data_IF_179375775982
#
_entry.id   IF_179375775982
#
_cell.length_a   1.000
_cell.length_b   1.000
_cell.length_c   1.000
_cell.angle_alpha   90.00
_cell.angle_beta   90.00
_cell.angle_gamma   90.00
#
_symmetry.space_group_name_H-M   'P 1'
#
loop_
_entity.id
_entity.type
_entity.pdbx_description
1 polymer ?
#
# COMPACT_ATOMS: atom_id res chain seq x y z
N UNK A 1 -10.68 7.51 -3.87
CA UNK A 1 -11.23 7.79 -2.45
C UNK A 1 -12.01 5.97 -2.31
N UNK A 2 -11.34 5.35 -1.28
CA UNK A 2 -12.01 4.23 -0.81
C UNK A 2 -13.28 4.31 0.11
N UNK A 3 -14.43 3.86 -0.61
CA UNK A 3 -15.69 4.33 0.30
C UNK A 3 -16.29 3.55 0.26
N UNK A 4 -16.50 2.52 1.49
CA UNK A 4 -17.29 1.40 1.82
C UNK A 4 -18.10 2.08 2.74
N UNK A 5 -19.67 1.80 2.49
CA UNK A 5 -20.77 2.12 3.05
C UNK A 5 -20.93 3.71 3.56
N UNK A 6 -20.17 4.57 2.42
CA UNK A 6 -20.09 5.66 2.51
C UNK A 6 -19.30 6.29 3.82
N UNK A 7 -17.93 5.18 3.82
CA UNK A 7 -17.17 5.74 4.50
C UNK A 7 -15.97 5.82 4.13
N UNK A 8 -14.60 7.22 4.16
CA UNK A 8 -13.45 7.19 3.76
C UNK A 8 -12.76 6.52 4.82
N UNK A 9 -11.86 5.70 3.82
CA UNK A 9 -10.97 4.56 5.03
C UNK A 9 -9.66 4.04 4.36
N UNK A 10 -8.70 4.08 5.48
CA UNK A 10 -7.64 3.18 5.32
C UNK A 10 -7.12 1.81 6.01
N UNK A 11 -7.08 0.91 5.14
CA UNK A 11 -6.37 -0.39 5.78
C UNK A 11 -5.27 -0.44 6.83
N UNK A 12 -5.17 -0.65 7.68
CA UNK A 12 -3.87 -0.67 9.41
C UNK A 12 -3.20 -1.84 8.40
N UNK A 13 -1.98 -1.61 7.61
CA UNK A 13 -1.39 -3.29 7.55
C UNK A 13 -0.37 -3.15 8.39
N UNK A 14 -0.23 -4.60 9.21
CA UNK A 14 1.19 -5.57 10.32
C UNK A 14 1.79 -6.06 8.86
N UNK A 15 3.79 -5.65 8.83
CA UNK A 15 4.35 -6.89 7.84
C UNK A 15 4.97 -7.52 8.81
N UNK A 16 5.00 -8.63 9.14
CA UNK A 16 6.07 -9.76 9.89
C UNK A 16 7.40 -9.24 10.12
N UNK A 17 7.98 -9.11 10.77
CA UNK A 17 9.10 -8.67 10.54
C UNK A 17 10.03 -10.29 10.15
N UNK A 18 9.44 -11.33 10.57
CA UNK A 18 10.17 -12.36 10.13
C UNK A 18 9.78 -13.08 8.76
N UNK A 19 8.43 -13.05 8.54
CA UNK A 19 8.26 -13.44 6.93
C UNK A 19 8.25 -12.64 6.04
N UNK A 20 8.02 -11.22 6.62
CA UNK A 20 7.47 -10.38 5.57
C UNK A 20 6.45 -10.48 5.14
N UNK A 21 5.53 -11.11 5.13
CA UNK A 21 4.27 -10.76 5.12
C UNK A 21 3.14 -9.77 5.29
N UNK A 22 2.29 -9.15 4.79
CA UNK A 22 1.57 -8.04 5.11
C UNK A 22 0.38 -8.91 5.88
N UNK A 23 0.01 -8.32 6.50
CA UNK A 23 -1.61 -8.56 6.82
C UNK A 23 -2.22 -7.34 7.28
N UNK A 24 -3.22 -7.31 7.01
CA UNK A 24 -4.62 -6.24 7.05
C UNK A 24 -5.09 -6.33 8.27
N UNK A 25 -4.71 -5.73 9.65
CA UNK A 25 -5.05 -5.89 11.06
C UNK A 25 -5.68 -4.69 11.59
N UNK A 26 -6.73 -4.30 10.41
CA UNK A 26 -7.49 -2.76 10.84
C UNK A 26 -7.63 -2.34 9.96
N UNK A 27 -8.76 -1.01 10.35
CA UNK A 27 -9.23 -0.10 9.60
C UNK A 27 -9.08 1.23 10.33
N UNK A 28 -8.29 1.95 9.56
CA UNK A 28 -8.98 3.15 10.48
C UNK A 28 -9.61 4.40 9.58
N UNK A 29 -10.74 4.78 9.62
CA UNK A 29 -11.61 5.59 9.04
C UNK A 29 -11.97 6.78 9.46
N UNK A 30 -12.37 7.98 8.68
CA UNK A 30 -12.42 9.36 9.03
C UNK A 30 -13.73 9.92 8.47
N UNK A 31 -15.02 9.89 9.53
CA UNK A 31 -16.21 10.27 9.31
C UNK A 31 -16.64 10.95 9.93
N UNK A 32 -16.01 12.23 10.23
CA UNK A 32 -16.48 13.06 11.43
C UNK A 32 -15.56 12.80 12.92
N UNK A 33 -16.00 11.78 12.84
CA UNK A 33 -14.26 11.59 13.79
C UNK A 33 -13.63 10.78 13.26
N UNK A 34 -12.35 10.42 14.10
CA UNK A 34 -11.39 8.90 13.59
C UNK A 34 -12.08 8.11 14.39
N UNK A 35 -12.00 6.83 13.23
CA UNK A 35 -12.46 5.84 14.00
C UNK A 35 -11.34 4.41 13.65
N UNK A 36 -10.80 4.36 14.74
CA UNK A 36 -9.60 2.27 14.70
C UNK A 36 -10.69 1.33 15.41
N UNK A 37 -10.44 0.39 14.33
CA UNK A 37 -10.93 -0.98 14.15
C UNK A 37 -9.90 -2.07 14.03
N UNK A 38 -9.76 -3.53 15.22
CA UNK A 38 -9.54 -4.31 14.27
C UNK A 38 -10.34 -5.23 13.30
N UNK A 39 -9.81 -5.67 12.03
CA UNK A 39 -10.83 -6.28 10.98
C UNK A 39 -9.54 -7.00 10.49
N UNK A 40 -10.63 -8.10 9.58
CA UNK A 40 -9.51 -8.68 8.66
C UNK A 40 -8.68 -9.46 9.25
N UNK A 41 -7.40 -9.60 9.07
CA UNK A 41 -6.73 -10.56 8.93
C UNK A 41 -5.64 -10.25 10.46
N UNK A 42 -6.33 -10.30 11.48
CA UNK A 42 -6.04 -9.65 12.63
C UNK A 42 -5.56 -11.63 13.30
N UNK A 43 -6.41 -11.94 13.42
CA UNK A 43 -6.11 -13.38 14.06
C UNK A 43 -5.02 -14.42 13.57
N UNK A 44 -4.88 -13.85 12.52
CA UNK A 44 -3.67 -15.00 11.53
C UNK A 44 -2.62 -13.92 12.08
N UNK A 45 -2.44 -12.37 11.68
CA UNK A 45 -1.59 -11.56 12.40
C UNK A 45 -0.87 -12.17 13.84
N UNK A 46 -2.15 -12.66 15.12
CA UNK A 46 -1.65 -12.46 16.49
C UNK A 46 -0.50 -14.07 16.82
N UNK A 47 -1.26 -15.09 15.40
CA UNK A 47 -0.96 -16.16 15.19
C UNK A 47 0.66 -16.11 14.55
N UNK A 48 1.00 -15.44 13.99
CA UNK A 48 2.11 -14.74 13.54
C UNK A 48 3.54 -13.98 14.38
N UNK A 49 2.49 -13.70 15.58
CA UNK A 49 3.04 -12.63 16.78
C UNK A 49 3.36 -11.40 16.73
N UNK A 50 1.95 -10.70 15.81
CA UNK A 50 1.56 -9.51 15.96
C UNK A 50 1.01 -9.87 17.76
N UNK A 51 1.23 -8.09 18.48
CA UNK A 51 0.95 -7.87 19.82
C UNK A 51 -0.26 -6.76 19.32
N UNK A 52 -1.27 -6.94 19.87
CA UNK A 52 -1.94 -5.43 20.22
C UNK A 52 -1.51 -4.25 19.98
N UNK A 53 -2.05 -2.91 19.44
CA UNK A 53 -0.80 -1.79 19.71
C UNK A 53 -1.45 -1.19 20.98
N UNK A 54 -0.34 -0.72 21.66
CA UNK A 54 -0.35 -0.12 23.39
C UNK A 54 -1.65 0.51 23.51
N UNK A 55 -1.96 1.34 22.86
CA UNK A 55 -3.07 2.29 22.51
C UNK A 55 -4.85 1.51 22.15
N UNK A 56 -4.52 0.63 21.98
CA UNK A 56 -5.26 -0.14 21.72
C UNK A 56 -5.56 -2.21 21.86
N UNK A 57 -5.34 -1.58 23.11
CA UNK A 57 -5.02 -3.09 23.95
C UNK A 57 -6.23 -4.00 23.80
N UNK A 58 -7.75 -3.82 23.48
CA UNK A 58 -8.55 -4.66 23.21
C UNK A 58 -9.19 -5.07 21.50
N UNK A 59 -8.60 -6.03 20.75
CA UNK A 59 -8.72 -6.30 19.93
C UNK A 59 -10.26 -5.86 19.26
N UNK A 60 -11.43 -6.07 20.21
CA UNK A 60 -12.82 -6.46 20.03
C UNK A 60 -13.29 -5.32 20.10
N UNK A 61 -12.61 -3.89 20.35
CA UNK A 61 -13.10 -2.52 20.25
C UNK A 61 -13.16 -1.69 19.08
N UNK A 62 -13.80 -0.87 18.97
CA UNK A 62 -13.75 0.21 18.03
C UNK A 62 -13.29 1.19 18.79
N UNK A 63 -12.69 1.97 18.29
CA UNK A 63 -11.93 3.48 19.38
C UNK A 63 -12.08 4.72 18.52
N UNK A 64 -12.40 5.92 18.82
CA UNK A 64 -12.67 6.99 18.43
C UNK A 64 -11.98 8.33 18.78
N UNK A 65 -11.88 9.35 18.03
CA UNK A 65 -11.16 10.41 18.68
C UNK A 65 -11.63 11.45 17.50
N UNK A 66 -11.63 12.74 18.10
CA UNK A 66 -11.75 14.50 17.19
C UNK A 66 -10.29 14.51 16.35
N UNK A 67 -9.16 13.93 16.80
CA UNK A 67 -7.86 13.93 16.16
C UNK A 67 -7.43 12.70 16.09
N UNK A 68 -6.78 12.75 15.53
CA UNK A 68 -5.43 11.34 14.67
C UNK A 68 -4.84 10.76 15.90
N UNK A 69 -5.61 9.83 16.42
CA UNK A 69 -5.04 8.75 17.33
C UNK A 69 -2.97 9.65 17.40
N UNK A 70 -2.50 9.12 18.66
CA UNK A 70 -1.16 9.77 19.05
C UNK A 70 -0.34 8.77 18.07
N UNK A 71 -0.53 7.35 18.27
CA UNK A 71 0.06 6.65 17.29
C UNK A 71 0.34 6.48 16.52
N UNK A 72 -0.36 6.86 16.08
CA UNK A 72 -0.79 6.89 14.12
C UNK A 72 0.00 8.47 13.55
N UNK A 73 -0.83 9.48 14.84
CA UNK A 73 -0.01 10.98 14.14
C UNK A 73 1.21 11.15 14.21
N UNK A 74 1.94 9.86 15.23
CA UNK A 74 3.24 10.28 15.52
C UNK A 74 4.33 9.81 14.39
N UNK A 75 3.33 9.41 13.49
CA UNK A 75 4.41 8.50 12.03
C UNK A 75 4.39 9.87 11.35
N UNK A 76 3.97 11.13 10.88
CA UNK A 76 3.74 12.19 10.42
C UNK A 76 4.68 13.24 10.62
N UNK A 77 5.07 14.06 9.73
CA UNK A 77 5.66 14.96 10.04
C UNK A 77 4.95 15.98 10.42
N UNK A 78 5.58 16.86 11.85
CA UNK A 78 5.17 18.22 12.12
C UNK A 78 4.28 19.04 11.22
N UNK A 79 3.39 19.53 11.39
CA UNK A 79 3.05 20.61 10.40
C UNK A 79 3.95 21.66 10.74
N UNK A 80 4.51 22.18 11.87
CA UNK A 80 5.51 23.22 11.85
C UNK A 80 6.99 23.01 11.84
N UNK A 81 6.98 21.79 11.06
CA UNK A 81 8.43 21.50 10.34
C UNK A 81 9.03 22.80 9.50
N UNK A 82 10.00 23.26 9.54
CA UNK A 82 10.56 23.93 8.28
C UNK A 82 10.24 23.34 6.96
N UNK A 83 10.68 22.66 6.76
CA UNK A 83 10.70 21.87 5.18
C UNK A 83 9.35 21.13 4.51
N UNK A 84 7.94 21.74 5.31
CA UNK A 84 6.72 20.18 5.80
C UNK A 84 6.54 20.76 4.18
N UNK A 85 7.11 21.72 3.43
CA UNK A 85 5.70 22.04 1.58
C UNK A 85 6.50 21.04 0.81
N UNK A 86 8.24 21.07 1.02
CA UNK A 86 9.21 20.17 0.44
C UNK A 86 8.36 18.48 0.35
N UNK A 87 7.93 18.19 1.95
CA UNK A 87 7.40 16.73 1.89
C UNK A 87 6.12 16.85 1.28
N UNK A 88 4.93 18.12 1.70
CA UNK A 88 3.70 17.83 0.89
C UNK A 88 3.83 17.84 -0.81
N UNK A 89 4.84 18.44 -1.59
CA UNK A 89 5.53 18.63 -2.82
C UNK A 89 5.01 17.37 -3.71
N UNK A 90 6.44 16.52 -2.15
CA UNK A 90 6.60 14.83 -2.80
C UNK A 90 5.46 14.04 -2.99
N UNK A 91 3.90 14.51 -2.13
CA UNK A 91 2.98 13.65 -2.26
C UNK A 91 1.61 14.35 -2.46
N UNK A 92 2.10 15.59 -3.55
CA UNK A 92 1.74 16.38 -4.80
C UNK A 92 0.16 17.27 -3.83
N UNK A 93 0.81 17.62 -2.66
CA UNK A 93 -0.63 18.14 -1.97
C UNK A 93 -0.05 19.60 -1.41
N UNK A 94 -1.34 20.80 -1.47
CA UNK A 94 -0.87 22.18 -1.68
C UNK A 94 -0.69 22.58 0.10
N UNK A 95 -1.40 21.93 0.55
CA UNK A 95 -1.95 22.19 2.16
C UNK A 95 -1.55 21.13 2.77
N UNK A 96 -1.49 20.93 4.22
CA UNK A 96 -0.98 20.29 5.19
C UNK A 96 -2.19 20.09 5.55
N UNK A 97 -3.34 17.95 5.21
CA UNK A 97 -4.67 17.72 5.90
C UNK A 97 -3.48 16.32 6.22
N UNK A 98 -4.03 15.78 8.01
CA UNK A 98 -3.19 15.08 8.42
C UNK A 98 -3.60 13.86 8.26
N UNK A 99 -4.99 13.45 7.38
CA UNK A 99 -5.56 12.30 6.73
C UNK A 99 -5.07 11.83 5.59
N UNK A 100 -4.86 12.51 4.42
CA UNK A 100 -4.59 13.19 2.96
C UNK A 100 -3.11 13.05 3.28
N UNK A 101 -1.92 13.27 4.45
CA UNK A 101 -0.76 13.05 4.21
C UNK A 101 -0.71 11.45 4.60
N UNK A 102 -1.29 10.94 6.05
CA UNK A 102 -1.41 9.36 6.13
C UNK A 102 -1.66 8.58 4.71
N UNK A 103 -2.89 9.48 4.30
CA UNK A 103 -3.07 8.13 3.45
C UNK A 103 -2.18 7.99 2.05
N UNK A 104 -1.24 9.18 1.68
CA UNK A 104 -0.65 9.20 0.73
C UNK A 104 0.98 8.96 0.86
N UNK A 105 1.37 9.14 2.13
CA UNK A 105 2.45 8.62 2.51
C UNK A 105 2.97 6.91 2.96
N UNK A 106 1.30 6.83 3.40
CA UNK A 106 1.53 5.25 4.20
C UNK A 106 2.08 5.33 5.79
N UNK A 107 2.88 6.77 5.66
CA UNK A 107 3.28 6.38 7.23
C UNK A 107 4.14 5.58 7.90
N UNK A 108 5.21 4.95 6.84
CA UNK A 108 5.77 4.34 6.79
C UNK A 108 7.41 5.00 7.61
N UNK A 109 7.98 3.93 8.73
CA UNK A 109 9.01 4.96 9.21
C UNK A 109 10.53 3.58 9.20
N UNK A 110 11.46 3.77 8.82
CA UNK A 110 12.41 2.98 8.44
C UNK A 110 12.71 1.66 8.80
N UNK A 111 12.14 1.32 10.28
CA UNK A 111 12.58 0.58 10.83
C UNK A 111 11.01 -0.29 11.70
N UNK A 112 9.90 0.61 11.07
CA UNK A 112 8.37 0.39 11.66
C UNK A 112 7.64 -0.73 10.44
N UNK A 113 7.26 -1.89 11.66
CA UNK A 113 6.46 -2.93 10.68
C UNK A 113 4.65 -2.32 10.36
N UNK A 114 4.18 -1.43 10.59
CA UNK A 114 2.93 -0.60 10.31
C UNK A 114 2.82 0.31 9.37
N UNK A 115 2.31 0.14 8.36
CA UNK A 115 1.59 1.09 7.40
C UNK A 115 0.01 1.34 7.12
N UNK A 116 -0.13 2.05 6.72
CA UNK A 116 -1.79 2.60 6.19
C UNK A 116 -1.71 2.42 4.68
N UNK A 117 -2.88 1.99 4.28
CA UNK A 117 -3.32 1.86 2.46
C UNK A 117 -4.67 2.37 2.55
N UNK A 118 -4.14 2.98 1.43
CA UNK A 118 -5.77 3.97 0.79
C UNK A 118 -5.88 2.20 -0.23
N UNK A 119 -7.61 1.41 0.09
CA UNK A 119 -7.83 0.28 -0.59
C UNK A 119 -8.09 0.21 -1.93
N UNK A 120 -7.85 -1.07 -2.82
CA UNK A 120 -9.10 -0.53 -3.71
C UNK A 120 -10.31 -1.13 -4.02
N UNK A 121 -11.15 -0.19 -3.74
CA UNK A 121 -12.96 -0.05 -4.01
C UNK A 121 -12.76 -1.16 -4.83
N UNK A 122 -13.87 -2.22 -4.72
CA UNK A 122 -14.41 -3.23 -5.63
C UNK A 122 -15.56 -2.68 -6.45
N UNK A 123 -16.31 -1.77 -6.27
CA UNK A 123 -17.61 -1.02 -6.70
C UNK A 123 -16.55 0.19 -7.70
N UNK A 124 -16.40 0.22 -8.26
CA UNK A 124 -15.26 0.88 -9.44
C UNK A 124 -16.39 1.93 -10.01
N UNK A 125 -16.74 3.01 -9.32
CA UNK A 125 -18.05 4.48 -10.28
C UNK A 125 -16.66 5.01 -10.57
N UNK A 126 -15.61 5.35 -10.75
CA UNK A 126 -14.48 5.79 -11.57
C UNK A 126 -13.23 5.85 -11.79
N UNK A 127 -12.77 6.34 -12.11
CA UNK A 127 -11.38 5.86 -12.77
C UNK A 127 -10.61 6.44 -11.23
N UNK A 128 -9.69 5.18 -10.97
CA UNK A 128 -9.34 4.98 -9.54
C UNK A 128 -7.44 5.09 -9.95
N UNK A 129 -6.59 6.06 -9.12
CA UNK A 129 -5.06 5.88 -9.08
C UNK A 129 -4.78 5.26 -7.82
N UNK A 130 -3.90 4.80 -7.99
CA UNK A 130 -2.93 4.09 -6.52
C UNK A 130 -1.66 4.57 -6.67
N UNK A 131 -0.90 4.38 -5.96
CA UNK A 131 0.60 4.89 -5.74
C UNK A 131 1.00 3.56 -5.06
N UNK A 132 2.20 2.96 -4.96
CA UNK A 132 2.57 1.44 -4.34
C UNK A 132 3.49 1.10 -4.95
N UNK A 133 4.84 0.36 -3.89
CA UNK A 133 6.08 -0.09 -4.15
C UNK A 133 5.73 -1.34 -4.46
N UNK A 134 6.82 -2.06 -5.11
CA UNK A 134 6.56 -3.29 -6.37
C UNK A 134 7.04 -4.45 -4.70
N UNK A 135 6.35 -5.35 -4.74
CA UNK A 135 7.01 -5.95 -3.51
C UNK A 135 7.72 -7.53 -3.67
N UNK A 136 8.63 -7.73 -3.06
CA UNK A 136 9.69 -9.03 -3.57
C UNK A 136 10.40 -8.32 -4.29
N UNK A 137 10.86 -6.97 -4.89
CA UNK A 137 11.78 -7.02 -5.88
C UNK A 137 13.46 -7.06 -5.47
N UNK A 138 13.52 -7.34 -4.54
CA UNK A 138 15.12 -8.07 -3.81
C UNK A 138 15.10 -9.23 -4.52
N UNK A 139 14.12 -10.39 -5.00
CA UNK A 139 13.85 -11.77 -5.19
C UNK A 139 14.41 -12.05 -6.90
N UNK A 140 13.40 -11.02 -7.38
CA UNK A 140 13.78 -11.28 -8.96
C UNK A 140 14.25 -10.04 -9.79
N UNK A 141 14.29 -8.73 -9.50
CA UNK A 141 15.18 -8.12 -10.14
C UNK A 141 16.39 -8.25 -10.57
N UNK A 142 17.15 -9.22 -9.79
CA UNK A 142 18.74 -9.90 -9.91
C UNK A 142 18.97 -8.81 -9.04
N UNK A 143 18.95 -8.21 -7.72
CA UNK A 143 19.98 -7.75 -7.45
C UNK A 143 20.31 -8.24 -6.08
N UNK A 144 19.34 -9.39 -5.63
CA UNK A 144 19.31 -9.81 -4.37
C UNK A 144 19.01 -9.50 -3.14
N UNK A 145 18.88 -8.00 -3.25
CA UNK A 145 19.10 -6.93 -2.04
C UNK A 145 20.22 -6.26 -1.71
N UNK A 146 21.13 -6.55 -2.28
CA UNK A 146 22.40 -5.60 -1.84
C UNK A 146 23.52 -5.28 -3.41
N UNK A 147 22.90 -6.09 -4.59
CA UNK A 147 24.17 -5.18 -5.84
C UNK A 147 23.00 -4.37 -6.86
N UNK A 148 22.11 -3.22 -6.73
CA UNK A 148 21.24 -2.82 -6.86
C UNK A 148 21.58 -2.26 -8.22
N UNK A 149 23.16 -2.08 -8.52
CA UNK A 149 23.22 -1.67 -9.32
C UNK A 149 23.43 -2.45 -11.01
N UNK A 150 23.70 -3.80 -10.42
CA UNK A 150 23.37 -5.10 -11.73
C UNK A 150 21.89 -5.23 -12.26
N UNK A 151 20.67 -4.58 -11.07
CA UNK A 151 19.40 -5.04 -11.52
C UNK A 151 18.82 -4.23 -12.33
N UNK A 152 18.18 -5.19 -12.80
CA UNK A 152 17.13 -4.54 -14.20
C UNK A 152 17.39 -3.41 -14.25
N UNK A 153 17.35 -3.13 -15.70
CA UNK A 153 17.24 -1.82 -16.42
C UNK A 153 15.63 -1.42 -16.74
N UNK A 154 15.34 -0.61 -15.57
CA UNK A 154 13.78 -0.10 -15.39
C UNK A 154 13.89 1.75 -15.68
N UNK A 155 12.77 1.91 -16.68
CA UNK A 155 12.99 3.70 -17.03
C UNK A 155 11.50 4.22 -16.49
N UNK A 156 11.93 5.78 -15.88
CA UNK A 156 10.59 6.01 -15.50
C UNK A 156 9.63 6.18 -16.60
N UNK A 157 8.36 5.96 -16.34
CA UNK A 157 6.99 6.03 -17.48
C UNK A 157 7.01 4.80 -18.04
N UNK A 158 7.98 3.72 -18.07
CA UNK A 158 7.46 2.38 -18.68
C UNK A 158 6.36 1.89 -18.13
N UNK A 159 5.68 1.43 -19.26
CA UNK A 159 4.38 0.49 -18.60
C UNK A 159 4.81 -0.63 -18.02
N UNK A 160 4.07 -1.84 -17.26
CA UNK A 160 4.56 -3.03 -16.33
C UNK A 160 3.22 -3.53 -16.90
N UNK A 161 3.74 -5.22 -17.19
CA UNK A 161 2.38 -6.24 -17.48
C UNK A 161 2.07 -6.95 -15.91
N UNK A 162 0.83 -7.31 -15.84
CA UNK A 162 0.39 -7.96 -14.56
C UNK A 162 -0.39 -9.16 -15.00
N UNK A 163 0.30 -10.36 -14.22
CA UNK A 163 -0.35 -11.79 -14.72
C UNK A 163 -0.13 -12.25 -13.15
N UNK A 164 -1.59 -12.93 -13.29
CA UNK A 164 -2.30 -13.67 -12.54
C UNK A 164 -1.56 -14.90 -11.56
N UNK A 165 -1.19 -14.89 -10.90
CA UNK A 165 -1.06 -16.51 -10.08
C UNK A 165 -1.39 -17.11 -9.20
N UNK A 166 -2.36 -17.82 -9.62
CA UNK A 166 -3.39 -18.27 -8.67
C UNK A 166 -2.77 -19.63 -7.79
N UNK A 167 -1.94 -20.49 -8.33
CA UNK A 167 -1.01 -21.82 -8.28
C UNK A 167 -0.25 -21.19 -6.93
N UNK A 168 0.22 -20.05 -6.72
CA UNK A 168 1.01 -19.76 -5.56
C UNK A 168 0.59 -20.13 -4.46
N UNK A 169 1.31 -20.86 -3.78
CA UNK A 169 1.61 -21.38 -2.32
C UNK A 169 1.44 -20.75 -1.03
N UNK A 170 1.36 -18.94 -1.15
CA UNK A 170 1.54 -18.07 0.14
C UNK A 170 0.25 -17.13 -0.34
N UNK A 171 -0.03 -16.70 -1.25
CA UNK A 171 -1.10 -15.78 -1.81
C UNK A 171 -1.79 -16.10 -2.83
N UNK A 172 -2.90 -16.71 -2.95
CA UNK A 172 -3.81 -17.59 -3.87
C UNK A 172 -4.36 -16.50 -5.13
N UNK A 173 -4.24 -14.92 -4.42
CA UNK A 173 -4.42 -14.03 -5.63
C UNK A 173 -3.04 -12.80 -5.57
N UNK A 174 -2.01 -13.70 -5.72
CA UNK A 174 -0.84 -13.05 -6.45
C UNK A 174 -0.76 -12.80 -7.42
N UNK A 175 -0.49 -11.50 -8.09
CA UNK A 175 0.08 -11.32 -9.38
C UNK A 175 1.60 -10.57 -9.39
N UNK A 176 2.17 -11.33 -10.15
CA UNK A 176 3.44 -11.19 -11.03
C UNK A 176 3.19 -9.86 -11.47
N UNK A 177 4.38 -9.00 -12.08
CA UNK A 177 4.78 -7.85 -12.16
C UNK A 177 5.97 -8.21 -12.96
N UNK A 178 5.61 -7.84 -14.73
CA UNK A 178 7.22 -8.06 -15.02
C UNK A 178 7.31 -6.60 -16.17
N UNK A 179 8.35 -6.17 -16.84
CA UNK A 179 8.53 -5.49 -17.54
C UNK A 179 8.43 -5.63 -19.40
N UNK A 180 8.95 -4.90 -19.94
CA UNK A 180 8.20 -5.22 -21.64
C UNK A 180 9.41 -6.10 -22.37
N UNK A 181 10.17 -6.65 -21.38
CA UNK A 181 11.14 -7.30 -22.12
C UNK A 181 11.02 -8.98 -21.06
N UNK A 182 9.83 -8.87 -20.52
CA UNK A 182 9.15 -10.33 -19.57
C UNK A 182 10.23 -10.62 -18.14
N UNK A 183 11.35 -9.50 -17.70
CA UNK A 183 11.47 -9.86 -16.89
C UNK A 183 10.77 -9.80 -15.59
N UNK A 184 10.61 -11.07 -15.34
CA UNK A 184 10.08 -10.89 -13.49
C UNK A 184 10.58 -9.74 -13.08
N UNK A 185 10.32 -8.45 -12.02
CA UNK A 185 10.56 -8.05 -11.09
C UNK A 185 10.57 -7.81 -10.13
N UNK A 186 8.42 -8.33 -9.67
CA UNK A 186 8.33 -8.72 -8.31
C UNK A 186 7.05 -8.82 -8.53
N UNK A 187 5.89 -8.38 -7.59
CA UNK A 187 4.61 -8.79 -7.11
C UNK A 187 3.83 -7.64 -7.01
N UNK A 188 2.59 -7.35 -7.08
CA UNK A 188 1.62 -6.45 -6.52
C UNK A 188 1.82 -6.62 -4.71
N UNK A 189 2.12 -5.78 -4.37
CA UNK A 189 1.24 -6.10 -2.65
C UNK A 189 0.04 -7.04 -2.74
N UNK A 190 0.51 -7.81 -1.33
CA UNK A 190 -0.63 -8.63 -1.09
C UNK A 190 -1.88 -7.77 -0.43
N UNK A 191 -2.12 -6.68 -0.34
CA UNK A 191 -3.03 -5.89 0.58
C UNK A 191 -3.81 -5.30 -0.71
N UNK A 192 -3.27 -5.43 -1.97
CA UNK A 192 -4.03 -5.04 -3.41
C UNK A 192 -4.13 -6.47 -4.20
N UNK A 193 -3.76 -7.65 -3.82
CA UNK A 193 -3.54 -8.97 -4.91
C UNK A 193 -5.01 -9.10 -5.01
N UNK A 194 -5.98 -9.29 -3.99
CA UNK A 194 -7.39 -9.69 -3.82
C UNK A 194 -8.08 -9.04 -4.92
N UNK A 195 -8.14 -7.62 -4.62
CA UNK A 195 -9.48 -6.58 -5.38
C UNK A 195 -8.73 -6.69 -6.71
N UNK A 196 -7.52 -6.41 -6.80
CA UNK A 196 -6.92 -6.43 -8.31
C UNK A 196 -7.19 -7.26 -9.14
N UNK A 197 -6.97 -8.58 -8.13
CA UNK A 197 -7.46 -10.16 -9.30
C UNK A 197 -8.92 -9.69 -9.53
N UNK A 198 -9.77 -9.17 -8.83
CA UNK A 198 -11.56 -9.32 -8.81
C UNK A 198 -11.60 -8.17 -10.10
N UNK A 199 -10.65 -7.23 -10.43
CA UNK A 199 -10.87 -6.45 -11.41
C UNK A 199 -10.36 -6.88 -12.23
N UNK A 200 -9.42 -7.88 -12.40
CA UNK A 200 -8.53 -8.58 -13.87
C UNK A 200 -9.89 -8.94 -14.45
N UNK A 201 -9.91 -9.96 -13.61
CA UNK A 201 -11.40 -11.18 -13.62
C UNK A 201 -12.82 -10.68 -14.39
N UNK A 202 -13.04 -9.55 -14.00
CA UNK A 202 -14.35 -8.29 -14.25
C UNK A 202 -13.95 -7.87 -15.92
N UNK A 203 -12.23 -8.25 -16.72
CA UNK A 203 -12.16 -7.14 -17.61
C UNK A 203 -11.77 -5.81 -17.45
N UNK A 204 -11.82 -5.41 -16.47
CA UNK A 204 -11.50 -3.63 -16.22
C UNK A 204 -10.13 -3.60 -16.74
N UNK A 205 -10.44 -3.04 -17.78
CA UNK A 205 -8.71 -2.06 -18.04
C UNK A 205 -8.09 -1.19 -16.67
N UNK A 206 -7.05 -1.58 -17.45
CA UNK A 206 -5.83 -1.19 -16.36
C UNK A 206 -4.70 -0.75 -16.77
N UNK A 207 -4.09 0.27 -16.48
CA UNK A 207 -2.73 1.07 -16.92
C UNK A 207 -1.68 0.79 -15.49
N UNK A 208 -0.37 -0.08 -15.31
CA UNK A 208 0.68 0.18 -14.55
C UNK A 208 1.76 0.60 -15.27
N UNK A 209 2.05 1.74 -14.34
CA UNK A 209 3.79 2.36 -15.26
C UNK A 209 4.43 2.44 -13.87
N UNK A 210 5.48 3.04 -13.86
CA UNK A 210 7.06 3.13 -13.44
C UNK A 210 6.53 4.60 -12.90
N UNK A 211 7.02 5.47 -12.14
CA UNK A 211 7.07 6.04 -11.67
C UNK A 211 8.60 6.92 -11.37
N UNK A 212 8.90 6.17 -10.19
CA UNK A 212 10.34 5.95 -10.19
C UNK A 212 11.30 4.73 -9.88
N UNK A 213 12.04 4.91 -10.10
CA UNK A 213 13.24 4.08 -9.29
C UNK A 213 14.39 4.15 -8.36
N UNK A 214 14.41 3.58 -7.66
CA UNK A 214 15.81 4.36 -6.40
C UNK A 214 16.33 3.39 -6.07
N UNK A 215 18.15 3.05 -7.08
CA UNK A 215 18.52 2.02 -6.52
C UNK A 215 19.35 2.17 -5.54
N UNK A 216 19.27 3.34 -4.73
CA UNK A 216 20.18 3.93 -3.83
C UNK A 216 19.97 3.71 -2.35
N UNK A 217 18.39 3.33 -2.65
CA UNK A 217 17.53 3.00 -0.92
C UNK A 217 17.09 1.51 -1.43
N UNK A 218 16.37 0.75 0.49
CA UNK A 218 15.90 -0.08 0.57
C UNK A 218 15.17 -0.87 -0.60
N UNK A 219 15.49 -1.98 -0.82
CA UNK A 219 14.66 -2.74 -1.87
C UNK A 219 12.86 -2.69 -1.90
N UNK A 220 12.52 -2.64 -0.51
CA UNK A 220 11.17 -2.79 -0.35
C UNK A 220 10.30 -1.35 -0.95
N UNK A 221 11.19 -0.24 -1.44
CA UNK A 221 10.94 1.16 -1.59
C UNK A 221 11.62 1.37 -2.54
N UNK A 222 12.39 0.48 -3.76
CA UNK A 222 13.33 0.78 -4.51
C UNK A 222 12.16 1.22 -5.91
N UNK A 223 11.37 0.58 -6.30
CA UNK A 223 10.32 0.93 -7.71
C UNK A 223 9.23 1.43 -6.89
N UNK A 224 8.82 2.74 -7.26
CA UNK A 224 7.12 3.04 -6.99
C UNK A 224 6.56 2.94 -8.73
N UNK A 225 5.15 2.58 -8.53
CA UNK A 225 4.53 2.69 -9.62
C UNK A 225 3.01 3.22 -9.27
N UNK A 226 2.51 3.88 -10.84
CA UNK A 226 1.18 4.44 -10.91
C UNK A 226 0.40 3.17 -11.07
N UNK A 227 -0.66 2.72 -10.52
CA UNK A 227 -2.10 1.84 -10.82
C UNK A 227 -2.76 2.37 -11.44
N UNK A 228 -3.37 2.71 -12.90
CA UNK A 228 -4.82 3.18 -13.11
C UNK A 228 -5.95 2.71 -13.34
N UNK A 229 -6.87 2.05 -12.89
CA UNK A 229 -8.25 1.40 -13.23
C UNK A 229 -9.10 2.28 -13.44
N UNK A 230 -9.51 2.12 -14.89
CA UNK A 230 -10.36 2.63 -15.61
C UNK A 230 -11.54 2.11 -15.79
N UNK A 231 -12.48 3.51 -15.23
CA UNK A 231 -13.97 3.28 -15.30
C UNK A 231 -14.68 3.47 -16.45
N UNK A 232 -15.52 2.23 -17.14
CA UNK A 232 -15.77 2.43 -18.47
C UNK A 232 -17.65 2.47 -18.17
N UNK A 233 -18.13 3.82 -18.47
CA UNK A 233 -19.69 3.68 -18.40
C UNK A 233 -20.39 2.74 -19.55
N UNK A 234 -19.75 2.27 -19.95
CA UNK A 234 -20.50 1.58 -21.16
C UNK A 234 -20.58 0.00 -21.06
N UNK A 235 -20.11 -0.41 -19.83
CA UNK A 235 -19.77 -2.08 -19.83
C UNK A 235 -20.86 -2.46 -19.03
#
# INVERSE_FOLDING_TARGET
MSIKNGKDFLYVIWKDPKSRRQFIIGKLAKNGLYEFSYEYEIDEAIKAGFNALISFDDISKTYYSEDLFSPFASRLPDKKRKDINKILDKYDMSEYDTYELLKRSGARLPIDTLEFVDPIPLDIDKNIIRYFYIAGVRHYAGCEGHECDNSIELESNEALVLELEPENKFDPHAIKVFDKKENHIGYIPRYYSGELTSIINRGLKYNCIIKFVNKENNCDECIKVKLEILFDEYN
#
